data_IF_129047914745
#
_entry.id   IF_129047914745
#
_cell.length_a   1.000
_cell.length_b   1.000
_cell.length_c   1.000
_cell.angle_alpha   90.00
_cell.angle_beta   90.00
_cell.angle_gamma   90.00
#
_symmetry.space_group_name_H-M   'P 1'
#
loop_
_entity.id
_entity.type
_entity.pdbx_description
1 polymer ?
#
# COMPACT_ATOMS: atom_id res chain seq x y z
N UNK A 1 -18.46 -3.26 -10.16
CA UNK A 1 -17.93 -4.47 -10.15
C UNK A 1 -16.97 -4.53 -9.27
N UNK A 2 -16.25 -3.57 -8.58
CA UNK A 2 -15.22 -3.36 -8.08
C UNK A 2 -15.23 -3.61 -6.61
N UNK A 3 -16.78 -3.42 -6.07
CA UNK A 3 -17.39 -3.45 -4.23
C UNK A 3 -17.40 -4.81 -4.29
N UNK A 4 -17.88 -6.07 -4.81
CA UNK A 4 -17.83 -7.54 -4.40
C UNK A 4 -16.55 -7.96 -4.04
N UNK A 5 -15.26 -7.83 -4.66
CA UNK A 5 -14.05 -8.34 -4.08
C UNK A 5 -13.19 -7.51 -3.10
N UNK A 6 -13.57 -6.64 -2.36
CA UNK A 6 -13.54 -6.04 -1.32
C UNK A 6 -14.07 -6.86 -0.26
N UNK A 7 -15.06 -7.55 -0.01
CA UNK A 7 -15.99 -8.23 0.64
C UNK A 7 -14.94 -9.73 1.29
N UNK A 8 -14.50 -10.24 0.57
CA UNK A 8 -14.09 -11.59 0.75
C UNK A 8 -12.27 -10.68 0.83
N UNK A 9 -11.60 -10.66 2.22
CA UNK A 9 -10.44 -10.85 2.50
C UNK A 9 -9.85 -12.00 2.33
N UNK A 10 -9.84 -12.71 0.83
CA UNK A 10 -9.24 -13.74 0.36
C UNK A 10 -8.12 -13.05 -0.40
N UNK A 11 -7.26 -12.58 -0.16
CA UNK A 11 -6.07 -11.83 -0.70
C UNK A 11 -5.63 -12.39 -1.87
N UNK A 12 -5.88 -13.57 -2.25
CA UNK A 12 -4.93 -14.24 -3.78
C UNK A 12 -5.42 -14.28 -4.29
N UNK A 13 -6.51 -13.30 -4.79
CA UNK A 13 -7.13 -13.09 -5.94
C UNK A 13 -7.33 -11.51 -6.23
N UNK A 14 -6.41 -11.06 -5.20
CA UNK A 14 -6.79 -8.93 -5.61
C UNK A 14 -5.07 -8.74 -5.93
N UNK A 15 -3.89 -9.52 -5.24
CA UNK A 15 -2.78 -9.58 -6.00
C UNK A 15 -2.37 -10.85 -6.15
N UNK A 16 -1.48 -10.87 -7.66
CA UNK A 16 -0.58 -11.94 -8.19
C UNK A 16 0.58 -11.90 -6.88
N UNK A 17 1.10 -12.82 -7.01
CA UNK A 17 2.42 -13.05 -5.98
C UNK A 17 3.22 -11.85 -6.61
N UNK A 18 3.31 -10.60 -6.31
CA UNK A 18 4.47 -9.60 -6.52
C UNK A 18 5.35 -9.61 -4.88
N UNK A 19 6.51 -9.99 -5.74
CA UNK A 19 7.53 -9.56 -4.30
C UNK A 19 7.32 -8.11 -3.34
N UNK A 20 7.39 -7.86 -2.34
CA UNK A 20 7.22 -6.60 -1.85
C UNK A 20 8.72 -5.96 -2.32
N UNK A 21 8.86 -5.01 -2.87
CA UNK A 21 9.90 -4.32 -3.19
C UNK A 21 10.66 -3.55 -2.11
N UNK A 22 10.07 -3.02 -1.18
CA UNK A 22 10.20 -2.78 0.11
C UNK A 22 9.79 -3.32 1.51
N UNK A 23 10.69 -3.40 2.49
CA UNK A 23 10.33 -3.79 3.70
C UNK A 23 10.76 -3.21 4.91
N UNK A 24 9.62 -2.65 5.47
CA UNK A 24 10.20 -1.90 6.94
C UNK A 24 9.71 -2.44 8.23
N UNK A 25 10.69 -2.74 9.23
CA UNK A 25 10.16 -2.86 10.38
C UNK A 25 9.67 -1.75 11.14
N UNK A 26 8.63 -1.25 10.73
CA UNK A 26 7.85 0.08 11.78
C UNK A 26 6.00 -0.62 11.07
N UNK A 27 5.43 0.23 12.36
CA UNK A 27 3.99 0.16 11.78
C UNK A 27 3.44 0.78 10.71
N UNK A 28 2.41 0.02 10.28
CA UNK A 28 1.97 0.17 9.00
C UNK A 28 1.38 1.68 9.13
N UNK A 29 0.69 1.84 9.66
CA UNK A 29 0.70 3.54 9.97
C UNK A 29 1.61 4.49 10.15
N UNK A 30 2.50 3.96 10.56
CA UNK A 30 3.77 5.15 10.60
C UNK A 30 4.92 5.17 9.15
N UNK A 31 4.81 3.40 8.64
CA UNK A 31 5.38 3.32 7.52
C UNK A 31 4.37 4.36 6.11
N UNK A 32 3.36 4.04 6.15
CA UNK A 32 2.09 5.11 5.30
C UNK A 32 2.35 6.23 5.48
N UNK A 33 2.29 7.15 6.21
CA UNK A 33 3.08 8.65 6.48
C UNK A 33 4.60 8.92 6.17
N UNK A 34 5.35 8.29 6.55
CA UNK A 34 6.89 7.75 6.03
C UNK A 34 6.45 8.19 4.69
N UNK A 35 5.91 7.19 4.04
CA UNK A 35 6.10 7.01 2.37
C UNK A 35 5.26 8.09 2.22
N UNK A 36 4.20 8.33 2.38
CA UNK A 36 3.35 9.82 1.80
C UNK A 36 4.29 11.00 1.76
N UNK A 37 5.10 11.30 2.88
CA UNK A 37 5.99 12.28 2.77
C UNK A 37 6.72 12.70 2.34
N UNK A 38 7.63 11.73 1.94
CA UNK A 38 8.90 11.17 1.69
C UNK A 38 8.30 11.23 -0.54
N UNK A 39 7.32 10.58 -0.06
CA UNK A 39 6.95 10.83 -2.28
C UNK A 39 6.46 12.08 -2.29
N UNK A 40 6.17 12.70 -1.47
CA UNK A 40 5.91 14.96 -1.49
C UNK A 40 6.87 15.40 -1.79
N UNK A 41 8.07 15.12 -0.96
CA UNK A 41 9.33 15.29 -0.90
C UNK A 41 9.65 15.42 -2.16
N UNK A 42 9.63 14.61 -2.73
CA UNK A 42 10.64 14.04 -4.36
C UNK A 42 9.78 14.37 -5.22
N UNK A 43 8.67 15.35 -5.47
CA UNK A 43 7.96 15.75 -6.51
C UNK A 43 6.58 14.97 -6.52
N UNK A 44 6.84 13.36 -6.44
CA UNK A 44 5.83 12.83 -6.28
C UNK A 44 3.96 13.24 -5.74
N UNK A 45 3.01 12.88 -5.89
CA UNK A 45 1.69 12.97 -5.85
C UNK A 45 0.69 11.52 -5.05
N UNK A 46 0.93 11.12 -3.78
CA UNK A 46 0.32 10.28 -3.43
C UNK A 46 -1.15 10.66 -2.92
N UNK A 47 -2.11 10.30 -3.25
CA UNK A 47 -3.24 10.15 -2.97
C UNK A 47 -4.24 8.21 -2.57
N UNK A 48 -4.55 8.98 -1.26
CA UNK A 48 -4.79 7.28 -0.43
C UNK A 48 -6.22 7.35 -0.65
N UNK A 49 -6.56 6.08 -0.89
CA UNK A 49 -8.08 5.83 -1.98
C UNK A 49 -8.73 4.53 -1.21
N UNK A 50 -7.43 3.75 -0.39
CA UNK A 50 -7.99 2.81 0.35
C UNK A 50 -7.54 2.54 1.99
N UNK A 51 -8.00 2.73 2.41
CA UNK A 51 -7.67 2.18 4.57
C UNK A 51 -8.43 1.60 4.92
N UNK A 52 -8.04 0.18 5.04
CA UNK A 52 -8.64 -0.87 5.76
C UNK A 52 -8.88 -0.70 7.23
N UNK A 53 -8.64 0.15 7.73
CA UNK A 53 -9.01 0.61 9.37
C UNK A 53 -10.41 1.28 9.38
N UNK A 54 -10.08 2.62 8.45
CA UNK A 54 -11.39 2.77 8.04
C UNK A 54 -12.65 2.61 7.09
N UNK A 55 -12.24 1.36 6.55
CA UNK A 55 -13.00 0.72 5.71
C UNK A 55 -14.05 -0.34 6.84
N UNK A 56 -13.03 -1.08 7.90
CA UNK A 56 -13.45 -2.11 9.14
C UNK A 56 -14.57 -1.33 10.01
N UNK A 57 -14.28 0.11 9.86
CA UNK A 57 -15.26 0.41 10.91
C UNK A 57 -16.55 0.99 10.52
N UNK A 58 -16.86 0.58 8.90
CA UNK A 58 -18.04 0.79 7.79
C UNK A 58 -18.45 -0.60 7.87
N UNK A 59 -17.97 -1.29 7.93
CA UNK A 59 -18.18 -2.94 7.68
C UNK A 59 -17.31 -4.00 8.93
N UNK A 60 -19.15 -4.20 9.89
CA UNK A 60 -18.97 -4.91 10.83
C UNK A 60 -18.31 -6.16 10.51
N UNK A 61 -18.86 -6.78 9.37
CA UNK A 61 -18.94 -8.60 9.32
C UNK A 61 -17.37 -9.03 8.31
N UNK A 62 -16.27 -8.69 8.39
CA UNK A 62 -14.97 -9.08 8.01
C UNK A 62 -14.52 -10.40 8.47
N UNK A 63 -14.24 -11.33 7.30
CA UNK A 63 -13.89 -12.60 7.67
C UNK A 63 -12.25 -12.52 8.73
N UNK A 64 -12.04 -11.65 9.09
CA UNK A 64 -10.60 -11.78 9.75
C UNK A 64 -10.81 -12.67 10.95
N UNK A 65 -9.85 -14.28 10.98
CA UNK A 65 -9.76 -14.53 12.20
C UNK A 65 -9.93 -13.77 13.70
N UNK A 66 -9.13 -12.83 13.48
CA UNK A 66 -9.42 -12.27 14.76
C UNK A 66 -9.91 -11.30 14.39
N UNK A 67 -11.13 -10.86 13.46
CA UNK A 67 -12.03 -9.69 13.30
C UNK A 67 -12.77 -9.14 14.75
N UNK A 68 -12.84 -8.11 14.71
CA UNK A 68 -13.98 -7.62 15.88
C UNK A 68 -13.11 -7.57 17.13
N UNK A 69 -11.97 -8.26 17.36
CA UNK A 69 -11.23 -8.09 18.30
C UNK A 69 -10.12 -7.07 18.42
N UNK A 70 -9.60 -7.12 19.41
CA UNK A 70 -8.65 -6.32 20.22
C UNK A 70 -6.70 -6.35 19.57
N UNK A 71 -7.04 -7.85 18.49
CA UNK A 71 -5.55 -8.43 18.28
C UNK A 71 -6.12 -8.23 16.83
N UNK A 72 -6.52 -8.13 15.97
CA UNK A 72 -6.78 -7.72 14.85
C UNK A 72 -5.87 -6.54 14.64
N UNK A 73 -4.68 -6.46 13.87
CA UNK A 73 -3.57 -5.74 13.91
C UNK A 73 -3.47 -5.54 12.40
N UNK A 74 -4.08 -6.15 11.35
CA UNK A 74 -3.86 -5.80 10.28
C UNK A 74 -4.04 -4.72 9.80
N UNK A 75 -3.28 -3.95 8.81
CA UNK A 75 -3.35 -2.58 7.91
C UNK A 75 -3.12 -3.20 6.64
N UNK A 76 -4.06 -2.43 5.64
CA UNK A 76 -3.99 -2.24 4.36
C UNK A 76 -3.95 -0.78 3.90
N UNK A 77 -2.95 -0.35 3.26
CA UNK A 77 -3.45 1.40 2.40
C UNK A 77 -3.47 1.35 1.28
N UNK A 78 -4.47 1.82 0.14
CA UNK A 78 -4.10 1.60 -0.93
C UNK A 78 -3.76 3.60 -1.39
N UNK A 79 -2.62 3.07 -2.16
CA UNK A 79 -2.16 4.74 -2.88
C UNK A 79 -1.93 4.81 -4.33
N UNK A 80 -2.72 5.75 -4.34
CA UNK A 80 -2.35 6.67 -6.05
C UNK A 80 -1.49 7.13 -6.33
N UNK A 81 -0.25 6.76 -6.51
CA UNK A 81 0.96 7.91 -6.43
C UNK A 81 1.07 8.59 -8.03
N UNK A 82 0.70 9.61 -8.08
CA UNK A 82 0.78 10.53 -9.77
C UNK A 82 2.37 11.28 -9.59
N UNK A 83 2.50 11.58 -11.17
CA UNK A 83 3.64 12.26 -11.38
C UNK A 83 3.46 12.85 -12.65
N UNK A 84 3.56 14.11 -12.60
CA UNK A 84 2.92 14.82 -14.02
C UNK A 84 1.53 13.99 -14.21
N UNK A 85 1.95 14.48 -16.16
CA UNK A 85 0.77 13.89 -16.89
C UNK A 85 0.70 12.64 -16.71
N UNK A 86 1.17 11.59 -16.46
CA UNK A 86 1.59 9.97 -16.17
C UNK A 86 0.23 9.77 -15.52
N UNK A 87 -0.01 8.42 -16.05
CA UNK A 87 -1.39 7.68 -15.41
C UNK A 87 -0.39 7.20 -13.95
N UNK A 88 -1.53 6.91 -12.76
CA UNK A 88 -1.15 7.15 -11.56
C UNK A 88 -0.69 5.37 -11.62
N UNK A 89 0.63 5.56 -10.47
CA UNK A 89 1.28 4.20 -10.24
C UNK A 89 -0.21 3.66 -8.89
N UNK A 90 -0.32 2.39 -9.12
CA UNK A 90 -1.49 2.09 -7.62
C UNK A 90 0.01 1.25 -6.77
N UNK A 91 0.30 1.53 -5.57
CA UNK A 91 0.83 1.30 -4.59
C UNK A 91 0.39 0.67 -3.22
N UNK A 92 0.44 -0.63 -2.70
CA UNK A 92 -0.54 -1.03 -1.92
C UNK A 92 0.79 -1.01 -0.65
N UNK A 93 0.34 -0.99 0.76
CA UNK A 93 1.55 -0.82 1.69
C UNK A 93 0.77 -1.89 2.63
N UNK A 94 0.90 -2.95 3.03
CA UNK A 94 0.47 -4.04 3.89
C UNK A 94 0.61 -4.23 5.15
N UNK A 95 0.85 -4.47 6.31
CA UNK A 95 1.64 -4.46 7.44
C UNK A 95 0.42 -4.81 8.95
N UNK A 96 1.19 -4.89 9.75
CA UNK A 96 0.30 -4.56 11.38
C UNK A 96 1.52 -3.35 11.88
N UNK A 97 1.22 -3.85 13.19
CA UNK A 97 1.78 -2.96 14.29
C UNK A 97 3.69 -3.55 14.28
N UNK A 98 4.07 -3.98 14.00
CA UNK A 98 5.59 -4.38 13.85
C UNK A 98 6.17 -4.18 12.58
N UNK A 99 5.65 -4.58 11.37
CA UNK A 99 6.06 -4.68 9.88
C UNK A 99 5.25 -4.27 8.81
N UNK A 100 5.78 -3.60 7.70
CA UNK A 100 5.17 -3.22 7.03
C UNK A 100 5.94 -3.29 5.04
N UNK A 101 5.16 -4.15 4.52
CA UNK A 101 5.33 -4.51 3.21
C UNK A 101 4.23 -3.38 2.45
N UNK A 102 5.63 -3.53 1.53
CA UNK A 102 4.59 -2.10 -0.02
C UNK A 102 5.03 -3.14 -1.47
N UNK A 103 4.43 -2.95 -2.27
CA UNK A 103 4.18 -3.43 -3.25
C UNK A 103 3.88 -2.23 -4.44
N UNK A 104 4.44 -2.49 -5.91
CA UNK A 104 3.42 -1.59 -6.92
C UNK A 104 3.07 -2.88 -7.59
N UNK A 105 1.35 -2.33 -7.79
CA UNK A 105 0.71 -3.12 -8.72
C UNK A 105 0.95 -2.34 -10.41
N UNK A 106 1.55 -3.54 -11.19
CA UNK A 106 2.09 -3.06 -12.99
C UNK A 106 2.21 -4.54 -13.00
N UNK A 107 0.56 -4.56 -13.82
CA UNK A 107 0.02 -6.29 -14.55
C UNK A 107 -0.51 -5.60 -15.99
N UNK A 108 -0.59 -6.31 -16.54
CA UNK A 108 -1.11 -5.82 -18.46
C UNK A 108 -2.04 -5.16 -18.19
N UNK A 109 -3.31 -5.62 -17.13
CA UNK A 109 -4.75 -4.70 -17.02
C UNK A 109 -4.41 -2.93 -16.16
N UNK A 110 -3.32 -3.19 -15.81
CA UNK A 110 -2.55 -1.94 -14.81
C UNK A 110 -1.47 -1.99 -15.10
N UNK A 111 -1.19 -1.08 -16.75
CA UNK A 111 0.54 -1.03 -16.67
C UNK A 111 0.89 0.30 -15.55
N UNK A 112 2.03 0.23 -15.67
CA UNK A 112 2.72 1.68 -15.23
C UNK A 112 3.97 1.67 -15.82
N UNK A 113 3.84 3.58 -16.05
CA UNK A 113 5.29 3.73 -16.80
C UNK A 113 6.63 3.19 -16.21
N UNK A 114 7.53 2.38 -16.56
CA UNK A 114 8.78 2.07 -16.20
C UNK A 114 9.59 3.04 -15.44
N UNK A 115 9.29 4.63 -15.48
CA UNK A 115 9.97 5.38 -14.98
C UNK A 115 9.22 5.93 -13.97
N UNK A 116 8.14 6.13 -14.06
CA UNK A 116 7.24 5.96 -12.41
C UNK A 116 7.44 5.14 -11.33
N UNK A 117 7.69 3.89 -11.70
CA UNK A 117 7.99 2.74 -11.09
C UNK A 117 9.46 2.83 -10.84
N UNK A 118 10.04 3.23 -11.34
CA UNK A 118 11.61 3.30 -11.22
C UNK A 118 11.66 4.20 -9.81
N UNK A 119 10.99 5.51 -10.17
CA UNK A 119 11.07 6.78 -9.36
C UNK A 119 10.86 6.41 -7.96
N UNK A 120 9.31 5.42 -7.72
CA UNK A 120 9.11 5.29 -6.23
C UNK A 120 10.17 4.59 -5.96
N UNK A 121 10.83 3.60 -6.20
CA UNK A 121 11.43 2.47 -5.84
C UNK A 121 12.60 3.63 -5.60
N UNK A 122 13.13 4.44 -6.05
CA UNK A 122 14.18 4.98 -5.66
C UNK A 122 14.55 6.08 -4.65
N UNK A 123 13.53 6.56 -5.01
CA UNK A 123 13.12 7.47 -3.65
C UNK A 123 12.60 6.30 -2.21
N UNK A 124 12.17 5.34 -2.58
CA UNK A 124 11.75 4.80 -0.79
C UNK A 124 13.05 4.01 -0.48
N UNK A 125 13.75 3.49 -1.54
CA UNK A 125 14.90 2.71 -1.04
C UNK A 125 16.30 3.63 -0.49
N UNK A 126 16.42 4.78 -1.37
CA UNK A 126 17.62 5.24 -0.93
C UNK A 126 17.45 6.48 0.81
N UNK A 127 16.09 5.99 0.92
CA UNK A 127 15.91 7.00 2.23
C UNK A 127 16.09 5.65 3.67
N UNK A 128 16.06 4.63 3.24
CA UNK A 128 16.07 3.33 3.78
C UNK A 128 17.22 3.07 4.37
N UNK A 129 18.34 3.40 3.23
CA UNK A 129 20.06 3.07 3.55
C UNK A 129 20.37 4.25 4.43
N UNK A 130 19.70 5.56 4.36
CA UNK A 130 20.49 6.77 5.10
C UNK A 130 19.76 6.55 6.39
N UNK A 131 18.94 5.47 6.45
CA UNK A 131 18.00 5.60 8.49
C UNK A 131 19.09 4.40 9.12
N UNK A 132 19.81 3.74 8.16
CA UNK A 132 20.53 2.47 9.30
C UNK A 132 22.05 2.84 9.57
#
# INVERSE_FOLDING_TARGET
MLEALLVSCDWRFLMPPTSPFLVLNKPCDKAVAWAVQLLEQNGLHPVQTFDLQTARLAHADCPCPHHGTAHCTCQMVVLLVYQGDNLPATMTIHGNTEASWFYIVNTPQQPIGQQVEKHIEDVLNLATDATI
#
